data_IF_884516148673
#
_entry.id   IF_884516148673
#
_cell.length_a   1.000
_cell.length_b   1.000
_cell.length_c   1.000
_cell.angle_alpha   90.00
_cell.angle_beta   90.00
_cell.angle_gamma   90.00
#
_symmetry.space_group_name_H-M   'P 1'
#
loop_
_entity.id
_entity.type
_entity.pdbx_description
1 polymer ?
#
# COMPACT_ATOMS: atom_id res chain seq x y z
N UNK A 1 -12.65 -10.17 -5.05
CA UNK A 1 -13.16 -11.65 -5.93
C UNK A 1 -12.49 -12.96 -5.56
N UNK A 2 -13.11 -13.89 -4.73
CA UNK A 2 -12.69 -15.30 -4.41
C UNK A 2 -12.88 -15.85 -5.52
N UNK A 3 -13.01 -15.63 -6.62
CA UNK A 3 -12.89 -16.48 -8.16
C UNK A 3 -11.81 -16.02 -8.27
N UNK A 4 -11.41 -15.35 -8.32
CA UNK A 4 -9.66 -15.06 -9.14
C UNK A 4 -8.69 -15.04 -7.97
N UNK A 5 -8.84 -15.02 -6.71
CA UNK A 5 -7.92 -14.63 -5.47
C UNK A 5 -7.85 -15.74 -4.73
N UNK A 6 -9.23 -16.35 -4.62
CA UNK A 6 -9.44 -17.80 -3.93
C UNK A 6 -9.79 -16.98 -2.57
N UNK A 7 -9.72 -18.50 -1.92
CA UNK A 7 -10.11 -18.41 -0.45
C UNK A 7 -9.79 -17.37 0.77
N UNK A 8 -8.21 -16.95 0.43
CA UNK A 8 -7.33 -15.85 0.82
C UNK A 8 -7.55 -14.50 0.13
N UNK A 9 -8.64 -14.60 -0.62
CA UNK A 9 -8.45 -13.04 -1.45
C UNK A 9 -8.91 -11.89 -0.70
N UNK A 10 -9.50 -11.99 1.20
CA UNK A 10 -9.17 -10.85 2.17
C UNK A 10 -8.34 -10.58 3.11
N UNK A 11 -7.09 -11.58 2.68
CA UNK A 11 -5.84 -11.79 3.24
C UNK A 11 -4.58 -10.52 2.65
N UNK A 12 -3.98 -10.10 3.69
CA UNK A 12 -2.56 -9.09 3.08
C UNK A 12 -1.50 -10.37 2.90
N UNK A 13 -1.22 -11.01 1.81
CA UNK A 13 0.22 -11.21 1.11
C UNK A 13 0.71 -10.73 0.40
N UNK A 14 2.09 -10.09 0.92
CA UNK A 14 2.88 -9.18 0.06
C UNK A 14 3.46 -10.09 -0.69
N UNK A 15 3.25 -11.60 -0.79
CA UNK A 15 4.17 -12.80 -1.78
C UNK A 15 3.42 -13.16 -2.68
N UNK A 16 2.16 -12.90 -3.27
CA UNK A 16 1.19 -13.32 -3.87
C UNK A 16 1.85 -13.43 -5.11
N UNK A 17 1.82 -14.38 -5.66
CA UNK A 17 2.14 -14.63 -7.05
C UNK A 17 1.72 -15.78 -7.57
N UNK A 18 0.61 -15.51 -9.07
CA UNK A 18 0.35 -14.43 -9.25
C UNK A 18 -0.56 -13.07 -8.63
N UNK A 19 -0.36 -11.99 -9.25
CA UNK A 19 -1.36 -10.94 -8.66
C UNK A 19 -2.09 -10.21 -9.67
N UNK A 20 -3.12 -10.45 -10.45
CA UNK A 20 -4.07 -9.96 -11.24
C UNK A 20 -4.82 -8.92 -11.02
N UNK A 21 -4.54 -7.94 -10.13
CA UNK A 21 -5.25 -7.19 -9.13
C UNK A 21 -5.28 -5.69 -10.83
N UNK A 22 -6.75 -5.19 -10.51
CA UNK A 22 -7.10 -4.05 -11.31
C UNK A 22 -7.18 -3.03 -11.07
N UNK A 23 -6.08 -2.40 -10.06
CA UNK A 23 -5.88 -1.34 -9.34
C UNK A 23 -5.52 -0.04 -10.58
N UNK A 24 -4.53 -0.41 -11.81
CA UNK A 24 -4.01 0.43 -12.65
C UNK A 24 -5.38 0.03 -14.07
N UNK A 25 -6.28 -0.59 -14.04
CA UNK A 25 -6.93 -0.96 -14.94
C UNK A 25 -6.58 -1.64 -15.72
N UNK A 26 -7.35 -1.80 -16.99
CA UNK A 26 -6.90 -2.79 -18.16
C UNK A 26 -6.80 -1.98 -19.43
N UNK A 27 -6.50 -2.78 -20.41
CA UNK A 27 -7.02 -2.32 -22.04
C UNK A 27 -6.51 -0.96 -22.64
N UNK A 28 -7.19 -0.63 -23.44
CA UNK A 28 -6.68 0.72 -24.07
C UNK A 28 -6.26 2.31 -23.19
N UNK A 29 -7.28 1.82 -21.91
CA UNK A 29 -7.00 3.08 -20.81
C UNK A 29 -6.34 2.17 -19.28
N UNK A 30 -5.59 1.70 -19.57
CA UNK A 30 -4.65 0.68 -18.62
C UNK A 30 -3.79 2.25 -18.05
N UNK A 31 -3.37 2.13 -17.16
CA UNK A 31 -2.74 3.52 -16.31
C UNK A 31 -1.54 3.73 -17.07
N UNK A 32 -0.94 4.30 -17.37
CA UNK A 32 0.03 4.56 -17.82
C UNK A 32 1.43 5.51 -17.14
N UNK A 33 0.68 5.43 -15.93
CA UNK A 33 1.98 5.58 -14.21
C UNK A 33 1.63 4.30 -13.97
N UNK A 34 1.55 3.17 -14.45
CA UNK A 34 1.66 1.75 -13.03
C UNK A 34 2.88 1.87 -13.31
N UNK A 35 4.22 1.89 -14.12
CA UNK A 35 5.85 1.84 -13.12
C UNK A 35 6.26 2.86 -12.22
N UNK A 36 5.52 3.62 -12.63
CA UNK A 36 6.43 4.47 -11.65
C UNK A 36 5.72 4.73 -10.30
N UNK A 37 4.25 4.40 -10.36
CA UNK A 37 3.54 4.08 -9.08
C UNK A 37 4.42 2.90 -7.93
N UNK A 38 4.81 2.05 -8.94
CA UNK A 38 5.35 0.90 -8.26
C UNK A 38 6.48 0.98 -7.93
N UNK A 39 7.63 2.15 -8.59
CA UNK A 39 8.59 2.44 -7.90
C UNK A 39 8.35 3.05 -6.74
N UNK A 40 7.54 3.68 -7.06
CA UNK A 40 7.22 4.83 -5.51
C UNK A 40 7.02 4.15 -3.94
N UNK A 41 6.31 2.96 -4.62
CA UNK A 41 5.99 2.38 -3.26
C UNK A 41 7.29 1.31 -2.77
N UNK A 42 8.02 0.76 -3.91
CA UNK A 42 9.52 0.38 -3.39
C UNK A 42 10.35 1.20 -2.86
N UNK A 43 10.34 2.20 -3.40
CA UNK A 43 11.26 3.67 -2.60
C UNK A 43 11.06 4.09 -1.41
N UNK A 44 9.73 4.02 -1.35
CA UNK A 44 8.51 4.24 0.10
C UNK A 44 8.85 3.20 1.01
N UNK A 45 8.86 1.78 0.96
CA UNK A 45 9.05 1.09 1.90
C UNK A 45 10.32 0.48 2.29
N UNK A 46 11.31 0.17 1.10
CA UNK A 46 12.90 0.31 1.64
C UNK A 46 13.14 1.48 2.15
N UNK A 47 12.84 2.80 2.39
CA UNK A 47 13.76 4.04 2.96
C UNK A 47 12.90 4.00 4.11
N UNK A 48 11.37 4.10 4.47
CA UNK A 48 10.55 3.68 5.55
C UNK A 48 11.27 2.58 6.80
N UNK A 49 11.48 1.17 6.21
CA UNK A 49 11.77 0.40 6.79
C UNK A 49 13.26 0.20 7.05
N UNK A 50 14.37 0.57 6.44
CA UNK A 50 15.69 0.95 6.53
C UNK A 50 15.83 2.14 7.96
N UNK A 51 14.80 3.09 7.98
CA UNK A 51 15.17 4.37 9.10
C UNK A 51 13.90 4.01 10.27
N UNK A 52 13.26 3.01 10.24
CA UNK A 52 12.45 2.86 11.39
C UNK A 52 12.00 1.89 11.45
N UNK A 53 12.65 0.81 13.03
CA UNK A 53 12.74 -0.46 13.32
C UNK A 53 11.27 -0.56 13.64
N UNK A 54 10.41 0.37 14.06
CA UNK A 54 8.95 0.43 14.72
C UNK A 54 8.32 1.36 14.25
N UNK A 55 6.85 0.94 13.84
CA UNK A 55 5.73 2.40 13.44
C UNK A 55 4.42 1.85 14.34
N UNK A 56 4.10 2.92 15.03
CA UNK A 56 2.76 2.15 15.35
C UNK A 56 1.83 3.52 15.28
N UNK A 57 0.36 3.10 15.56
CA UNK A 57 -0.36 4.11 15.09
C UNK A 57 -0.77 4.68 16.81
N UNK A 58 -0.28 6.28 16.77
CA UNK A 58 -0.81 7.25 17.64
C UNK A 58 -1.63 7.89 17.86
N UNK A 59 -3.39 7.69 17.23
CA UNK A 59 -4.20 8.35 17.57
C UNK A 59 -5.55 7.75 16.16
N UNK A 60 -6.54 8.12 16.22
CA UNK A 60 -7.26 8.24 15.02
C UNK A 60 -7.34 8.69 13.39
N UNK A 61 -7.18 7.27 13.23
CA UNK A 61 -7.24 7.58 11.85
C UNK A 61 -8.64 7.98 10.55
N UNK A 62 -8.29 9.67 9.95
CA UNK A 62 -9.13 10.25 9.55
C UNK A 62 -9.18 9.41 7.72
N UNK A 63 -10.43 9.30 7.28
CA UNK A 63 -10.85 8.96 5.69
C UNK A 63 -11.46 9.85 5.15
N UNK A 64 -10.54 9.78 4.12
CA UNK A 64 -11.38 11.19 3.32
C UNK A 64 -12.55 10.63 2.66
N UNK A 65 -13.76 11.85 2.51
CA UNK A 65 -14.48 11.46 2.06
C UNK A 65 -14.59 11.71 0.84
N UNK A 66 -14.69 10.55 0.00
CA UNK A 66 -14.59 10.12 -1.35
C UNK A 66 -15.06 9.18 -2.12
N UNK A 67 -16.05 9.33 -3.05
CA UNK A 67 -17.01 8.63 -3.66
C UNK A 67 -16.21 7.66 -4.83
N UNK A 68 -14.90 8.30 -5.29
CA UNK A 68 -14.25 7.54 -6.38
C UNK A 68 -13.23 6.86 -5.70
N UNK A 69 -12.13 7.51 -5.31
CA UNK A 69 -10.79 6.88 -4.40
C UNK A 69 -10.86 7.39 -3.25
N UNK A 70 -11.19 6.31 -2.88
CA UNK A 70 -11.01 5.95 -1.03
C UNK A 70 -9.74 6.39 -1.03
N UNK A 71 -9.43 6.78 0.62
CA UNK A 71 -7.80 7.01 1.12
C UNK A 71 -7.75 7.60 2.11
N UNK A 72 -6.53 7.76 2.85
CA UNK A 72 -6.59 8.09 3.82
C UNK A 72 -5.97 9.78 4.32
N UNK A 73 -7.35 10.59 4.61
CA UNK A 73 -6.31 11.83 4.78
C UNK A 73 -5.14 12.11 6.08
N UNK A 74 -5.48 11.09 7.07
CA UNK A 74 -4.58 11.24 8.13
C UNK A 74 -4.36 9.95 9.35
N UNK A 75 -3.37 9.93 9.44
CA UNK A 75 -2.70 8.62 10.13
C UNK A 75 -1.65 9.00 10.69
N UNK A 76 -1.99 9.45 12.19
CA UNK A 76 -0.72 9.81 13.19
C UNK A 76 -0.38 8.61 13.93
N UNK A 77 1.13 8.28 13.42
CA UNK A 77 1.91 7.00 13.94
C UNK A 77 3.38 7.86 15.25
N UNK A 78 3.61 6.83 15.79
CA UNK A 78 4.70 6.85 16.37
C UNK A 78 6.00 6.12 15.47
N UNK A 79 7.08 6.36 15.29
CA UNK A 79 8.01 6.25 14.73
C UNK A 79 9.31 5.96 16.02
N UNK A 80 9.97 5.32 15.94
CA UNK A 80 11.01 4.68 16.54
C UNK A 80 11.88 4.23 15.23
N UNK A 81 13.10 5.34 15.61
CA UNK A 81 14.13 4.76 14.52
C UNK A 81 15.23 3.97 14.67
N UNK A 82 15.51 3.28 13.69
CA UNK A 82 16.40 2.49 13.96
C UNK A 82 17.55 2.70 14.73
N UNK A 83 18.37 2.12 15.74
CA UNK A 83 19.32 2.31 16.05
C UNK A 83 20.85 2.56 15.22
N UNK A 84 21.32 3.69 15.16
CA UNK A 84 22.59 3.59 14.45
C UNK A 84 23.06 2.31 14.28
N UNK A 85 24.25 1.46 13.58
CA UNK A 85 25.31 0.51 14.23
C UNK A 85 26.22 0.85 14.74
#
# INVERSE_FOLDING_TARGET
DEEVFGPTSEELDITRNPNPHLTFGCGEHSCVGAQLARLEARVLFEELLARFERIELDGKIIRMKATMVPGVKQMPVRLAATAEP
#
